data_IF_043429180566
#
_entry.id   IF_043429180566
#
_cell.length_a   1.000
_cell.length_b   1.000
_cell.length_c   1.000
_cell.angle_alpha   90.00
_cell.angle_beta   90.00
_cell.angle_gamma   90.00
#
_symmetry.space_group_name_H-M   'P 1'
#
loop_
_entity.id
_entity.type
_entity.pdbx_description
1 polymer ?
#
# COMPACT_ATOMS: atom_id res chain seq x y z
N UNK A 1 -22.92 29.92 -32.21
CA UNK A 1 -22.26 28.26 -31.69
C UNK A 1 -21.28 28.15 -32.87
N UNK A 2 -20.04 29.33 -33.05
CA UNK A 2 -19.16 29.07 -33.81
C UNK A 2 -17.73 29.63 -32.88
N UNK A 3 -17.54 30.15 -31.79
CA UNK A 3 -16.92 30.15 -31.15
C UNK A 3 -16.07 29.27 -30.08
N UNK A 4 -16.93 28.52 -30.11
CA UNK A 4 -16.43 27.31 -28.95
C UNK A 4 -15.07 26.37 -29.84
N UNK A 5 -15.25 26.20 -30.45
CA UNK A 5 -13.85 25.68 -31.36
C UNK A 5 -12.44 26.71 -31.86
N UNK A 6 -12.64 27.90 -31.84
CA UNK A 6 -11.58 28.67 -31.91
C UNK A 6 -10.49 28.69 -30.35
N UNK A 7 -11.44 28.64 -29.47
CA UNK A 7 -10.89 28.55 -28.01
C UNK A 7 -9.87 27.42 -27.60
N UNK A 8 -10.55 26.48 -28.30
CA UNK A 8 -9.85 25.09 -28.35
C UNK A 8 -8.55 24.76 -29.03
N UNK A 9 -8.23 25.77 -30.23
CA UNK A 9 -7.47 25.37 -30.92
C UNK A 9 -5.92 26.29 -30.65
N UNK A 10 -6.51 27.58 -30.09
CA UNK A 10 -5.36 28.17 -29.42
C UNK A 10 -4.64 27.66 -27.99
N UNK A 11 -5.57 26.94 -27.47
CA UNK A 11 -5.30 25.95 -26.21
C UNK A 11 -4.26 24.93 -26.70
N UNK A 12 -4.70 24.17 -27.43
CA UNK A 12 -4.12 22.77 -28.15
C UNK A 12 -1.98 23.35 -28.67
N UNK A 13 -2.22 24.45 -29.01
CA UNK A 13 -0.53 24.98 -29.71
C UNK A 13 0.16 25.66 -29.29
N UNK A 14 -0.13 25.61 -28.14
CA UNK A 14 0.88 27.04 -27.17
C UNK A 14 1.33 26.48 -25.70
N UNK A 15 0.69 25.21 -25.00
CA UNK A 15 1.26 24.55 -23.85
C UNK A 15 1.98 23.42 -23.74
N UNK A 16 2.12 23.42 -24.92
CA UNK A 16 3.07 22.08 -24.99
C UNK A 16 5.00 21.94 -25.77
N UNK A 17 4.61 23.04 -25.82
CA UNK A 17 6.42 23.80 -26.50
C UNK A 17 7.02 24.04 -25.41
N UNK A 18 6.19 24.44 -24.15
CA UNK A 18 6.67 25.60 -23.06
C UNK A 18 6.99 24.76 -21.69
N UNK A 19 6.30 23.73 -22.13
CA UNK A 19 6.99 22.22 -21.20
C UNK A 19 8.26 21.73 -21.56
N UNK A 20 8.17 21.78 -22.72
CA UNK A 20 9.66 21.00 -23.48
C UNK A 20 10.56 21.69 -22.90
N UNK A 21 10.11 23.39 -23.21
CA UNK A 21 11.49 23.91 -22.73
C UNK A 21 12.42 24.44 -21.68
N UNK A 22 11.15 24.16 -20.74
CA UNK A 22 11.80 23.89 -19.32
C UNK A 22 12.14 22.56 -18.67
N UNK A 23 11.52 21.28 -19.41
CA UNK A 23 12.24 20.21 -19.17
C UNK A 23 13.27 20.40 -20.00
N UNK A 24 13.93 20.89 -20.79
CA UNK A 24 15.84 21.01 -21.68
C UNK A 24 16.24 22.04 -21.14
N UNK A 25 15.87 23.28 -20.24
CA UNK A 25 16.96 24.01 -19.74
C UNK A 25 16.68 23.34 -17.78
N UNK A 26 16.00 22.61 -17.60
CA UNK A 26 16.22 22.04 -16.70
C UNK A 26 17.23 20.90 -16.37
N UNK A 27 17.38 20.29 -17.69
CA UNK A 27 18.27 19.14 -17.61
C UNK A 27 20.02 19.58 -18.02
N UNK A 28 20.25 20.81 -18.46
CA UNK A 28 21.87 21.27 -18.64
C UNK A 28 22.62 21.62 -17.41
N UNK A 29 21.99 21.70 -16.07
CA UNK A 29 22.53 22.58 -14.68
C UNK A 29 22.41 21.47 -13.71
N UNK A 30 22.69 20.21 -13.02
CA UNK A 30 22.88 19.64 -11.48
C UNK A 30 23.92 18.62 -11.82
N UNK A 31 24.93 18.34 -11.48
CA UNK A 31 25.69 17.23 -10.96
C UNK A 31 24.77 16.47 -10.54
N UNK A 32 25.24 14.76 -10.88
CA UNK A 32 24.48 13.68 -10.68
C UNK A 32 25.45 13.31 -9.52
N UNK A 33 24.30 13.95 -8.09
CA UNK A 33 24.44 13.27 -6.72
C UNK A 33 23.54 12.34 -6.90
N UNK A 34 24.53 10.85 -5.73
CA UNK A 34 23.49 9.53 -5.66
C UNK A 34 22.41 9.78 -5.44
N UNK A 35 21.20 9.69 -6.44
CA UNK A 35 19.53 9.41 -5.66
C UNK A 35 19.75 9.11 -4.52
N UNK A 36 19.38 9.72 -3.69
CA UNK A 36 18.63 9.08 -2.25
C UNK A 36 17.95 8.24 -2.48
N UNK A 37 18.52 6.51 -2.24
CA UNK A 37 17.41 5.82 -2.13
C UNK A 37 16.27 6.13 -1.16
N UNK A 38 15.42 6.09 -2.57
CA UNK A 38 13.38 6.04 -1.57
C UNK A 38 13.92 5.47 -0.96
N UNK A 39 13.49 5.62 0.94
CA UNK A 39 13.46 5.73 1.83
C UNK A 39 12.60 4.24 1.42
N UNK A 40 12.76 2.85 1.22
CA UNK A 40 11.46 1.46 1.28
C UNK A 40 11.24 1.43 2.75
N UNK A 41 10.06 1.36 3.12
CA UNK A 41 9.48 1.20 4.63
C UNK A 41 10.37 0.08 5.16
N UNK A 42 10.86 0.55 6.40
CA UNK A 42 11.68 -0.96 7.26
C UNK A 42 10.77 -2.11 7.20
N UNK A 43 11.71 -2.76 7.18
CA UNK A 43 10.95 -4.09 7.28
C UNK A 43 9.62 -4.20 8.34
N UNK A 44 10.15 -3.91 9.81
CA UNK A 44 10.23 -3.72 10.61
C UNK A 44 8.46 -2.74 10.81
N UNK A 45 8.64 -1.88 10.39
CA UNK A 45 7.44 -0.96 10.29
C UNK A 45 5.94 -1.78 9.51
N UNK A 46 6.57 -2.47 8.35
CA UNK A 46 5.65 -2.82 8.01
C UNK A 46 4.93 -4.48 8.65
N UNK A 47 6.29 -4.71 9.43
CA UNK A 47 6.01 -5.82 10.26
C UNK A 47 4.94 -5.70 11.10
N UNK A 48 4.97 -4.37 11.69
CA UNK A 48 3.91 -4.02 12.75
C UNK A 48 2.71 -3.70 12.65
N UNK A 49 2.36 -2.78 11.58
CA UNK A 49 1.89 -2.84 10.07
C UNK A 49 0.56 -4.15 10.24
N UNK A 50 1.23 -5.16 9.89
CA UNK A 50 0.57 -6.17 9.49
C UNK A 50 0.06 -7.14 10.80
N UNK A 51 0.98 -6.53 11.71
CA UNK A 51 0.50 -7.30 13.12
C UNK A 51 -1.05 -6.58 13.44
N UNK A 52 -0.69 -5.19 13.18
CA UNK A 52 -1.73 -4.20 14.21
C UNK A 52 -3.34 -4.88 12.94
N UNK A 53 -2.99 -4.46 12.30
CA UNK A 53 -4.01 -5.07 10.83
C UNK A 53 -4.88 -6.55 11.44
N UNK A 54 -3.87 -7.18 11.70
CA UNK A 54 -4.26 -8.50 12.23
C UNK A 54 -4.91 -8.61 13.64
N UNK A 55 -4.73 -7.62 14.74
CA UNK A 55 -5.52 -8.15 15.41
C UNK A 55 -6.10 -7.28 15.52
N UNK A 56 -6.66 -5.93 14.76
CA UNK A 56 -7.69 -5.27 14.10
C UNK A 56 -9.05 -6.47 13.79
N UNK A 57 -8.21 -7.03 12.58
CA UNK A 57 -9.37 -8.01 11.74
C UNK A 57 -10.21 -8.99 12.76
N UNK A 58 -9.06 -10.02 13.76
CA UNK A 58 -9.95 -10.03 14.62
C UNK A 58 -10.64 -9.92 15.87
N UNK A 59 -10.10 -8.69 15.85
CA UNK A 59 -11.61 -7.83 16.88
C UNK A 59 -12.61 -7.48 16.20
N UNK A 60 -12.78 -7.44 15.13
CA UNK A 60 -14.22 -7.07 14.07
C UNK A 60 -15.01 -8.02 13.65
N UNK A 61 -13.99 -9.23 13.71
CA UNK A 61 -14.52 -10.71 13.17
C UNK A 61 -15.29 -11.09 14.78
N UNK A 62 -14.98 -10.94 15.84
CA UNK A 62 -15.23 -10.99 16.89
C UNK A 62 -16.76 -10.02 17.42
N UNK A 63 -16.92 -8.83 16.96
CA UNK A 63 -18.03 -8.08 16.90
C UNK A 63 -18.41 -8.10 16.05
N UNK A 64 -18.64 -8.66 14.66
CA UNK A 64 -19.51 -9.47 13.67
C UNK A 64 -20.52 -10.26 14.54
N UNK A 65 -19.18 -11.31 14.94
CA UNK A 65 -19.78 -12.72 15.41
C UNK A 65 -21.14 -12.45 16.97
N UNK A 66 -20.34 -11.75 17.33
CA UNK A 66 -21.36 -10.97 19.02
C UNK A 66 -22.86 -10.10 18.37
N UNK A 67 -22.57 -9.59 17.07
CA UNK A 67 -23.56 -8.90 16.54
C UNK A 67 -24.81 -10.00 15.65
N UNK A 68 -24.29 -11.25 15.18
CA UNK A 68 -24.77 -12.06 14.92
C UNK A 68 -25.47 -13.21 15.66
N UNK A 69 -25.19 -13.07 16.93
CA UNK A 69 -25.29 -13.85 17.89
C UNK A 69 -26.59 -12.96 18.71
N UNK A 70 -26.66 -11.91 19.06
CA UNK A 70 -27.71 -10.92 19.17
C UNK A 70 -28.87 -10.51 17.78
N UNK A 71 -28.68 -11.22 17.02
CA UNK A 71 -29.82 -11.14 15.34
C UNK A 71 -29.47 -9.59 14.79
N UNK A 72 -28.40 -9.12 15.21
CA UNK A 72 -28.48 -7.85 14.53
C UNK A 72 -27.31 -8.01 13.45
N UNK A 73 -26.70 -9.26 12.67
CA UNK A 73 -26.03 -8.93 11.68
C UNK A 73 -26.39 -10.37 10.92
N UNK A 74 -26.47 -10.57 9.88
CA UNK A 74 -26.91 -11.51 9.19
C UNK A 74 -25.44 -13.06 9.09
N UNK A 75 -25.82 -14.19 9.31
CA UNK A 75 -25.34 -15.41 8.90
C UNK A 75 -24.16 -15.12 7.72
N UNK A 76 -24.25 -14.55 6.37
CA UNK A 76 -23.27 -13.96 6.24
C UNK A 76 -22.71 -12.82 6.34
N UNK A 77 -22.62 -12.13 6.75
CA UNK A 77 -21.82 -11.31 7.36
C UNK A 77 -20.76 -11.91 8.68
N UNK A 78 -21.66 -12.38 9.35
CA UNK A 78 -20.82 -13.34 10.13
C UNK A 78 -19.07 -13.86 9.68
N UNK A 79 -20.06 -14.92 8.39
CA UNK A 79 -18.88 -15.78 7.40
C UNK A 79 -18.15 -14.55 7.15
N UNK A 80 -18.24 -13.98 6.32
CA UNK A 80 -17.39 -12.61 5.59
C UNK A 80 -16.94 -11.87 6.62
N UNK A 81 -16.91 -11.55 7.39
CA UNK A 81 -16.13 -11.27 8.63
C UNK A 81 -14.63 -12.66 8.83
N UNK A 82 -15.64 -13.57 9.39
CA UNK A 82 -14.26 -14.66 9.52
C UNK A 82 -13.48 -15.15 8.84
N UNK A 83 -14.04 -14.81 7.31
CA UNK A 83 -13.48 -15.39 5.83
C UNK A 83 -12.32 -14.43 5.88
N UNK A 84 -12.42 -13.07 6.29
CA UNK A 84 -11.73 -11.94 5.70
C UNK A 84 -10.24 -12.02 7.00
N UNK A 85 -10.98 -12.21 8.43
CA UNK A 85 -9.91 -12.41 9.21
C UNK A 85 -8.77 -13.58 9.02
N UNK A 86 -9.43 -14.76 8.71
CA UNK A 86 -8.72 -16.25 8.32
C UNK A 86 -7.23 -16.10 7.10
N UNK A 87 -7.64 -14.66 5.83
CA UNK A 87 -7.13 -14.18 4.62
C UNK A 87 -5.99 -13.39 5.76
N UNK A 88 -6.22 -12.45 6.77
CA UNK A 88 -5.23 -11.64 7.23
C UNK A 88 -4.55 -12.81 8.21
N UNK A 89 -5.07 -13.74 8.78
CA UNK A 89 -4.37 -15.06 9.70
C UNK A 89 -3.16 -15.41 8.94
N UNK A 90 -3.58 -15.88 7.77
CA UNK A 90 -2.72 -16.56 6.96
C UNK A 90 -1.44 -16.04 6.53
N UNK A 91 -1.58 -14.35 6.15
CA UNK A 91 -0.58 -13.48 6.13
C UNK A 91 0.35 -13.65 6.92
N UNK A 92 -0.38 -13.24 8.54
CA UNK A 92 0.22 -13.08 9.58
C UNK A 92 1.41 -14.15 9.72
N UNK A 93 0.90 -15.46 9.77
CA UNK A 93 1.50 -16.87 10.00
C UNK A 93 2.37 -16.49 9.30
N UNK A 94 2.26 -16.37 7.64
CA UNK A 94 3.52 -16.54 6.50
C UNK A 94 4.73 -15.55 6.60
N UNK A 95 4.43 -14.63 7.54
CA UNK A 95 5.23 -13.42 7.93
C UNK A 95 5.86 -14.01 8.99
N UNK A 96 5.19 -14.53 10.04
CA UNK A 96 6.03 -15.15 11.05
C UNK A 96 7.19 -15.98 10.89
N UNK A 97 6.29 -16.98 10.33
CA UNK A 97 7.71 -18.14 9.23
C UNK A 97 9.01 -17.28 8.72
N UNK A 98 8.53 -16.54 8.04
CA UNK A 98 9.85 -16.03 7.29
C UNK A 98 11.00 -15.08 8.57
N UNK A 99 10.11 -14.34 9.54
CA UNK A 99 10.85 -14.21 10.59
C UNK A 99 11.61 -15.23 11.11
N UNK A 100 11.07 -16.22 12.03
CA UNK A 100 11.58 -17.58 12.43
C UNK A 100 12.50 -18.00 11.30
N UNK A 101 12.63 -18.18 9.97
CA UNK A 101 13.61 -18.67 8.93
C UNK A 101 14.85 -17.58 9.13
N UNK A 102 14.54 -16.59 8.77
CA UNK A 102 15.74 -15.36 9.53
C UNK A 102 16.29 -15.22 10.48
N UNK A 103 15.72 -15.69 11.55
CA UNK A 103 16.35 -15.77 13.06
C UNK A 103 17.58 -17.19 12.87
N UNK A 104 16.77 -18.72 12.41
CA UNK A 104 17.41 -19.76 12.37
C UNK A 104 18.78 -19.18 11.43
N UNK A 105 18.53 -18.74 10.13
CA UNK A 105 19.58 -18.32 9.57
C UNK A 105 21.01 -17.83 9.57
N UNK A 106 20.52 -16.60 10.66
CA UNK A 106 21.33 -16.26 11.31
C UNK A 106 21.96 -16.83 12.17
N UNK A 107 21.44 -17.44 12.88
CA UNK A 107 21.84 -18.47 14.25
C UNK A 107 22.88 -19.57 13.88
N UNK A 108 22.75 -20.21 12.32
CA UNK A 108 23.41 -21.00 11.65
C UNK A 108 24.60 -20.54 11.45
N UNK A 109 24.50 -18.94 10.51
CA UNK A 109 25.70 -18.02 10.19
C UNK A 109 27.23 -17.71 11.74
N UNK A 110 26.30 -17.88 12.49
CA UNK A 110 27.01 -17.47 14.10
C UNK A 110 27.96 -18.83 14.68
N UNK A 111 28.88 -19.54 13.86
CA UNK A 111 29.83 -19.62 14.14
C UNK A 111 31.44 -19.55 13.68
#
# INVERSE_FOLDING_TARGET
>A
MIDAVDSLSSLAGTGATRAAERIATAAQAAPVAPSSATSMPDFGAVLSDVASQGVNALREAEAASLAGINGKASVQQVVEAVMNAERTLQTAVAVRDKVVQAYQEISRMQI
#
